data_IF_654549626992
#
_entry.id   IF_654549626992
#
_cell.length_a   1.000
_cell.length_b   1.000
_cell.length_c   1.000
_cell.angle_alpha   90.00
_cell.angle_beta   90.00
_cell.angle_gamma   90.00
#
_symmetry.space_group_name_H-M   'P 1'
#
loop_
_entity.id
_entity.type
_entity.pdbx_description
1 polymer ?
#
# COMPACT_ATOMS: atom_id res chain seq x y z
N UNK A 1 6.22 -64.66 41.17
CA UNK A 1 4.79 -64.01 42.49
C UNK A 1 3.99 -63.21 41.32
N UNK A 2 2.96 -63.69 40.47
CA UNK A 2 1.84 -64.15 40.86
C UNK A 2 0.40 -63.90 40.77
N UNK A 3 0.15 -63.04 39.56
CA UNK A 3 -0.97 -63.34 38.88
C UNK A 3 -2.12 -62.69 39.60
N UNK A 4 -3.65 -62.24 39.27
CA UNK A 4 -3.63 -62.63 37.38
C UNK A 4 -5.49 -61.98 37.45
N UNK A 5 -6.32 -62.05 36.62
CA UNK A 5 -7.97 -61.63 36.54
C UNK A 5 -8.19 -60.56 36.15
N UNK A 6 -8.34 -60.55 34.93
CA UNK A 6 -9.70 -60.68 34.02
C UNK A 6 -10.97 -60.28 33.92
N UNK A 7 -11.64 -60.14 33.86
CA UNK A 7 -12.07 -60.00 32.22
C UNK A 7 -12.96 -59.35 30.88
N UNK A 8 -12.66 -59.38 29.63
CA UNK A 8 -12.92 -59.13 28.11
C UNK A 8 -14.45 -59.21 28.44
N UNK A 9 -15.35 -57.96 27.53
CA UNK A 9 -16.41 -58.71 26.66
C UNK A 9 -16.14 -57.71 25.72
N UNK A 10 -16.51 -58.21 24.27
CA UNK A 10 -16.10 -57.37 23.48
C UNK A 10 -17.66 -57.59 22.37
N UNK A 11 -17.89 -56.49 21.44
CA UNK A 11 -19.42 -56.84 20.99
C UNK A 11 -20.16 -55.83 21.04
N UNK A 12 -20.04 -54.59 19.97
CA UNK A 12 -20.60 -54.74 18.73
C UNK A 12 -21.09 -53.48 17.35
N UNK A 13 -20.60 -53.86 16.36
CA UNK A 13 -19.73 -53.01 15.37
C UNK A 13 -20.90 -53.25 14.17
N UNK A 14 -21.16 -51.49 13.53
CA UNK A 14 -21.72 -50.91 11.98
C UNK A 14 -23.10 -51.03 12.38
N UNK A 15 -23.81 -50.12 11.70
CA UNK A 15 -23.80 -49.19 10.80
C UNK A 15 -24.69 -48.20 10.72
N UNK A 16 -25.22 -47.44 9.47
CA UNK A 16 -26.03 -45.84 9.44
C UNK A 16 -27.53 -46.08 8.72
N UNK A 17 -27.95 -45.17 9.33
CA UNK A 17 -29.41 -45.29 7.71
C UNK A 17 -30.08 -43.67 7.61
N UNK A 18 -29.38 -43.40 6.88
CA UNK A 18 -30.60 -42.12 6.24
C UNK A 18 -31.56 -42.48 5.02
N UNK A 19 -32.91 -41.55 4.63
CA UNK A 19 -33.28 -40.30 5.21
C UNK A 19 -35.11 -40.19 5.12
N UNK A 20 -35.35 -39.16 5.34
CA UNK A 20 -36.91 -38.51 5.07
C UNK A 20 -37.91 -38.84 5.39
N UNK A 21 -38.90 -38.13 6.22
CA UNK A 21 -39.95 -37.97 5.38
C UNK A 21 -40.65 -36.76 6.21
N UNK A 22 -41.06 -36.14 4.69
CA UNK A 22 -41.62 -34.41 4.44
C UNK A 22 -42.84 -34.38 5.93
N UNK A 23 -43.25 -33.31 6.03
CA UNK A 23 -44.46 -33.02 6.66
C UNK A 23 -44.74 -31.51 6.68
N UNK A 24 -45.80 -30.88 5.87
CA UNK A 24 -45.91 -29.49 5.58
C UNK A 24 -47.08 -28.64 6.42
N UNK A 25 -47.12 -27.35 6.24
CA UNK A 25 -47.88 -26.43 6.77
C UNK A 25 -48.31 -26.29 7.78
N UNK A 26 -47.99 -24.94 8.48
CA UNK A 26 -49.83 -24.13 8.90
C UNK A 26 -49.25 -22.71 8.96
N UNK A 27 -49.54 -22.17 8.29
CA UNK A 27 -49.45 -20.37 8.72
C UNK A 27 -50.28 -19.85 9.77
N UNK A 28 -49.58 -18.98 10.44
CA UNK A 28 -50.52 -18.64 11.65
C UNK A 28 -49.81 -16.91 11.77
N UNK A 29 -50.81 -15.99 11.70
CA UNK A 29 -50.05 -14.62 11.77
C UNK A 29 -50.06 -14.38 13.21
N UNK A 30 -49.07 -13.70 14.03
CA UNK A 30 -49.02 -13.05 15.25
C UNK A 30 -47.44 -11.84 14.67
N UNK A 31 -48.12 -10.62 15.08
CA UNK A 31 -47.37 -9.74 15.18
C UNK A 31 -46.06 -10.36 16.46
N UNK A 32 -44.71 -10.25 15.84
CA UNK A 32 -43.59 -11.07 16.44
C UNK A 32 -42.38 -10.34 16.03
N UNK A 33 -42.24 -9.14 16.86
CA UNK A 33 -40.92 -8.46 17.48
C UNK A 33 -39.65 -9.46 17.01
N UNK A 34 -39.02 -9.67 16.15
CA UNK A 34 -38.22 -10.49 15.10
C UNK A 34 -37.11 -10.26 15.71
N UNK A 35 -36.58 -9.60 17.17
CA UNK A 35 -35.28 -9.52 17.76
C UNK A 35 -34.49 -11.49 17.65
N UNK A 36 -34.05 -11.47 16.78
CA UNK A 36 -33.43 -12.48 16.19
C UNK A 36 -32.25 -12.56 16.95
N UNK A 37 -32.00 -13.72 17.81
CA UNK A 37 -31.27 -14.19 18.64
C UNK A 37 -29.42 -14.66 18.05
N UNK A 38 -28.96 -13.21 18.18
CA UNK A 38 -27.54 -13.75 17.89
C UNK A 38 -26.56 -14.11 17.59
N UNK A 39 -27.09 -16.04 18.18
CA UNK A 39 -26.13 -16.96 17.82
C UNK A 39 -26.71 -17.98 17.07
N UNK A 40 -28.04 -17.75 16.75
CA UNK A 40 -29.12 -18.91 15.96
C UNK A 40 -28.79 -18.26 14.27
N UNK A 41 -28.15 -17.95 14.05
CA UNK A 41 -27.99 -16.53 12.66
C UNK A 41 -27.92 -17.43 11.42
N UNK A 42 -29.05 -18.24 11.10
CA UNK A 42 -29.07 -18.84 9.43
C UNK A 42 -29.57 -17.64 9.36
N UNK A 43 -29.18 -16.66 8.83
CA UNK A 43 -29.79 -14.93 8.25
C UNK A 43 -29.56 -15.31 6.92
N UNK A 44 -29.97 -15.75 5.82
CA UNK A 44 -29.70 -15.99 4.22
C UNK A 44 -29.65 -14.94 3.36
N UNK A 45 -29.81 -14.08 3.88
CA UNK A 45 -29.59 -12.45 3.48
C UNK A 45 -28.24 -12.18 3.50
N UNK A 46 -27.53 -12.21 4.84
CA UNK A 46 -26.10 -12.13 4.66
C UNK A 46 -25.21 -13.14 3.81
N UNK A 47 -25.88 -14.49 3.45
CA UNK A 47 -25.35 -15.04 1.79
C UNK A 47 -25.28 -14.57 1.33
N UNK A 48 -26.35 -13.58 0.87
CA UNK A 48 -26.43 -12.67 -0.47
C UNK A 48 -25.36 -11.67 -0.50
N UNK A 49 -24.87 -11.71 -1.80
CA UNK A 49 -23.36 -10.91 -2.16
C UNK A 49 -24.39 -9.21 -2.34
N UNK A 50 -25.26 -9.50 -3.06
CA UNK A 50 -25.80 -8.03 -3.07
C UNK A 50 -25.63 -7.33 -1.76
N UNK A 51 -26.56 -7.65 -0.64
CA UNK A 51 -26.97 -7.58 0.78
C UNK A 51 -25.41 -6.70 1.54
N UNK A 52 -24.54 -8.40 1.17
CA UNK A 52 -23.47 -8.09 2.02
C UNK A 52 -22.36 -6.69 1.29
N UNK A 53 -22.85 -6.11 0.10
CA UNK A 53 -22.09 -5.14 -0.53
C UNK A 53 -23.06 -3.38 0.32
N UNK A 54 -24.31 -3.68 -0.36
CA UNK A 54 -25.08 -2.62 0.34
C UNK A 54 -24.90 -2.32 1.86
N UNK A 55 -24.64 -3.30 2.80
CA UNK A 55 -24.05 -3.02 3.96
C UNK A 55 -22.81 -2.58 4.13
N UNK A 56 -21.85 -3.23 3.51
CA UNK A 56 -20.43 -3.25 3.98
C UNK A 56 -19.88 -1.82 2.90
N UNK A 57 -20.59 -0.98 1.85
CA UNK A 57 -20.53 0.18 1.55
C UNK A 57 -20.78 1.49 2.83
N UNK A 58 -21.15 1.62 3.83
CA UNK A 58 -21.88 2.03 4.72
C UNK A 58 -21.05 1.92 5.81
N UNK A 59 -20.12 0.59 5.82
CA UNK A 59 -19.03 0.88 7.11
C UNK A 59 -17.66 1.24 6.88
N UNK A 60 -17.25 2.28 7.98
CA UNK A 60 -15.46 2.42 8.10
C UNK A 60 -14.64 1.21 7.66
N UNK A 61 -13.28 1.41 7.06
CA UNK A 61 -12.51 0.70 7.03
C UNK A 61 -11.78 -0.31 7.85
N UNK A 62 -11.89 -0.05 9.51
CA UNK A 62 -11.73 -1.20 10.69
C UNK A 62 -12.75 -2.06 10.49
N UNK A 63 -13.95 -2.05 10.36
CA UNK A 63 -15.12 -2.56 10.32
C UNK A 63 -14.86 -3.77 8.81
N UNK A 64 -14.85 -3.31 7.93
CA UNK A 64 -14.63 -4.04 7.01
C UNK A 64 -13.27 -4.81 6.97
N UNK A 65 -12.05 -4.30 7.59
CA UNK A 65 -11.55 -5.21 7.71
C UNK A 65 -11.85 -6.67 8.72
N UNK A 66 -12.37 -6.08 9.78
CA UNK A 66 -12.99 -7.14 10.65
C UNK A 66 -14.22 -8.00 10.08
N UNK A 67 -15.22 -7.17 9.30
CA UNK A 67 -15.48 -8.05 8.16
C UNK A 67 -14.64 -9.46 7.21
N UNK A 68 -13.72 -9.04 6.51
CA UNK A 68 -13.21 -9.74 5.57
C UNK A 68 -12.35 -11.09 6.47
N UNK A 69 -12.54 -10.89 7.62
CA UNK A 69 -11.85 -12.08 8.47
C UNK A 69 -13.18 -13.02 8.95
N UNK A 70 -14.10 -12.47 8.77
CA UNK A 70 -15.47 -13.85 9.40
C UNK A 70 -15.79 -14.86 8.05
N UNK A 71 -15.47 -14.34 7.26
CA UNK A 71 -15.85 -16.02 6.05
C UNK A 71 -15.14 -15.76 4.76
N UNK A 72 -15.19 -16.76 3.74
CA UNK A 72 -14.36 -16.45 3.02
C UNK A 72 -15.37 -15.44 1.89
N UNK A 73 -16.85 -15.60 1.79
CA UNK A 73 -18.19 -14.64 0.74
C UNK A 73 -17.55 -13.17 1.56
N UNK A 74 -17.42 -13.39 3.14
CA UNK A 74 -17.49 -11.79 3.20
C UNK A 74 -16.12 -11.26 2.97
N UNK A 75 -14.92 -11.84 2.94
CA UNK A 75 -13.50 -11.27 2.39
C UNK A 75 -13.77 -11.11 0.90
N UNK A 76 -14.23 -11.77 0.06
CA UNK A 76 -14.78 -11.16 -1.18
C UNK A 76 -15.11 -10.06 -1.53
N UNK A 77 -15.90 -9.82 -0.85
CA UNK A 77 -17.29 -8.61 -0.62
C UNK A 77 -16.06 -7.27 0.15
N UNK A 78 -15.41 -7.93 1.01
CA UNK A 78 -15.08 -6.38 2.24
C UNK A 78 -13.86 -6.37 1.42
N UNK A 79 -13.33 -7.27 0.65
CA UNK A 79 -11.82 -6.56 0.12
C UNK A 79 -12.42 -6.12 -0.98
N UNK A 80 -13.28 -6.12 -1.44
CA UNK A 80 -13.99 -5.39 -3.12
C UNK A 80 -12.79 -3.74 -3.47
N UNK A 81 -12.81 -3.39 -4.45
CA UNK A 81 -11.36 -2.20 -4.49
C UNK A 81 -12.26 -1.45 -4.11
N UNK A 82 -13.75 -0.99 -4.78
CA UNK A 82 -14.65 -0.19 -5.29
C UNK A 82 -15.44 0.27 -3.79
N UNK A 83 -15.47 -0.95 -2.51
CA UNK A 83 -16.34 -0.90 -1.49
C UNK A 83 -15.07 -0.13 -0.71
N UNK A 84 -13.92 -0.59 -0.28
CA UNK A 84 -12.91 -0.53 0.40
C UNK A 84 -12.50 1.42 -0.02
N UNK A 85 -12.46 1.83 -1.60
CA UNK A 85 -12.09 3.04 -2.07
C UNK A 85 -13.03 4.14 -1.60
N UNK A 86 -14.40 3.49 -1.55
CA UNK A 86 -15.53 4.17 -1.29
C UNK A 86 -15.43 4.81 0.38
N UNK A 87 -15.09 3.64 1.10
CA UNK A 87 -14.71 3.86 2.47
C UNK A 87 -13.51 4.47 2.99
N UNK A 88 -12.23 4.50 2.22
CA UNK A 88 -11.54 5.59 2.25
C UNK A 88 -11.76 6.92 2.03
N UNK A 89 -12.12 6.81 0.91
CA UNK A 89 -13.19 8.73 0.18
C UNK A 89 -13.55 9.17 1.32
N UNK A 90 -14.38 9.01 2.28
CA UNK A 90 -15.68 9.64 2.92
C UNK A 90 -15.20 10.04 3.87
N UNK A 91 -14.22 9.92 4.69
CA UNK A 91 -13.58 10.57 5.84
C UNK A 91 -12.97 11.78 5.49
N UNK A 92 -12.50 11.59 4.12
CA UNK A 92 -11.79 13.03 3.60
C UNK A 92 -12.82 13.99 2.65
N UNK A 93 -13.69 13.67 2.42
CA UNK A 93 -14.77 14.09 1.23
C UNK A 93 -13.71 14.41 0.01
N UNK A 94 -12.98 12.94 -0.18
CA UNK A 94 -12.56 13.45 -1.35
C UNK A 94 -13.37 13.04 -2.93
N UNK A 95 -13.15 13.72 -3.71
CA UNK A 95 -13.93 13.71 -5.08
C UNK A 95 -13.34 12.28 -5.45
N UNK A 96 -12.45 12.07 -6.15
CA UNK A 96 -11.82 10.85 -6.70
C UNK A 96 -10.64 10.46 -5.73
N UNK A 97 -10.26 9.16 -5.98
CA UNK A 97 -9.25 8.24 -5.76
C UNK A 97 -9.12 7.15 -6.87
N UNK A 98 -7.89 8.11 -7.73
CA UNK A 98 -7.57 6.62 -9.10
C UNK A 98 -6.10 6.07 -8.47
N UNK A 99 -6.22 4.90 -9.33
CA UNK A 99 -5.41 3.78 -9.27
C UNK A 99 -5.21 2.94 -8.11
N UNK A 100 -4.86 1.69 -8.37
CA UNK A 100 -4.65 0.13 -7.95
C UNK A 100 -3.29 0.28 -6.80
N UNK A 101 -3.67 -0.08 -5.19
CA UNK A 101 -2.59 0.03 -4.87
C UNK A 101 -1.86 -1.69 -4.71
N UNK A 102 -0.33 -1.78 -4.91
CA UNK A 102 0.18 -2.67 -5.20
C UNK A 102 0.10 -4.02 -3.82
N UNK A 103 -0.38 -3.18 -2.48
CA UNK A 103 -0.74 -4.41 -1.23
C UNK A 103 -2.19 -3.70 -0.93
N UNK A 104 -3.37 -4.63 -0.63
CA UNK A 104 -4.30 -4.55 0.02
C UNK A 104 -3.92 -3.86 1.18
N UNK A 105 -3.06 -3.78 2.22
CA UNK A 105 -2.85 -3.09 3.63
C UNK A 105 -2.20 -1.50 2.81
N UNK A 106 -2.79 -0.67 2.21
CA UNK A 106 -2.63 -0.06 1.70
C UNK A 106 -4.15 1.06 2.33
N UNK A 107 -5.07 0.26 2.23
CA UNK A 107 -6.18 1.01 2.70
C UNK A 107 -6.83 0.70 4.39
N UNK A 108 -5.29 -0.11 4.87
CA UNK A 108 -5.86 -0.56 6.25
C UNK A 108 -5.69 0.74 7.12
N UNK A 109 -5.18 1.42 6.91
CA UNK A 109 -4.28 2.88 7.45
C UNK A 109 -4.61 4.20 6.45
N UNK A 110 -5.79 4.72 7.75
CA UNK A 110 -6.67 5.83 6.81
C UNK A 110 -6.44 7.19 7.70
N UNK A 111 -4.75 7.14 7.60
CA UNK A 111 -4.38 8.76 8.49
C UNK A 111 -4.40 9.91 7.17
N UNK A 112 -4.37 10.85 8.05
CA UNK A 112 -3.73 11.96 6.88
C UNK A 112 -2.13 11.59 6.33
N UNK A 113 -1.35 11.12 7.20
CA UNK A 113 0.13 11.02 6.82
C UNK A 113 0.21 9.70 5.47
N UNK A 114 -0.59 9.38 5.46
CA UNK A 114 -1.19 8.66 4.18
C UNK A 114 -0.92 9.74 2.61
N UNK A 115 -1.37 10.66 2.44
CA UNK A 115 -1.23 11.81 1.66
C UNK A 115 -0.43 12.58 1.62
N UNK A 116 0.04 13.17 0.26
CA UNK A 116 1.55 13.89 0.14
C UNK A 116 0.83 15.00 -1.17
N UNK A 117 1.25 15.73 -1.21
CA UNK A 117 1.34 16.74 -2.11
C UNK A 117 2.91 16.55 -3.28
N UNK A 118 2.26 16.27 -4.44
CA UNK A 118 3.30 16.41 -5.56
C UNK A 118 4.03 17.52 -5.92
N UNK A 119 5.20 17.56 -5.20
CA UNK A 119 6.07 19.18 -5.90
C UNK A 119 6.97 18.63 -6.84
N UNK A 120 6.86 19.25 -8.18
CA UNK A 120 7.81 19.10 -9.52
C UNK A 120 8.96 20.17 -8.65
N UNK A 121 10.00 19.46 -8.63
CA UNK A 121 11.15 20.27 -8.37
C UNK A 121 11.68 21.09 -9.41
N UNK A 122 11.91 22.68 -9.03
CA UNK A 122 11.85 23.90 -9.83
C UNK A 122 13.33 24.15 -9.60
N UNK A 123 14.48 25.03 -10.78
CA UNK A 123 15.60 25.50 -9.92
C UNK A 123 15.28 26.62 -9.13
N UNK A 124 16.52 26.44 -8.05
CA UNK A 124 16.07 27.40 -6.88
C UNK A 124 15.48 26.46 -5.89
N UNK A 125 14.77 25.81 -6.03
CA UNK A 125 13.73 24.70 -4.43
C UNK A 125 15.26 24.33 -3.65
N UNK A 126 15.02 24.40 -2.45
CA UNK A 126 15.67 23.97 -1.45
C UNK A 126 14.46 23.28 -0.39
N UNK A 127 14.83 22.16 0.32
CA UNK A 127 14.06 21.51 1.26
C UNK A 127 13.50 22.49 2.45
N UNK A 128 14.05 23.24 2.90
CA UNK A 128 14.04 24.47 3.57
C UNK A 128 12.67 25.32 3.36
N UNK A 129 12.97 25.74 1.97
CA UNK A 129 12.30 27.02 0.89
C UNK A 129 10.89 26.11 0.86
N UNK A 130 10.98 24.82 0.35
CA UNK A 130 9.41 24.39 0.41
C UNK A 130 8.47 23.77 1.35
N UNK A 131 9.71 23.55 2.75
CA UNK A 131 9.17 23.53 3.76
C UNK A 131 8.05 25.04 4.68
N UNK A 132 9.14 26.15 4.01
CA UNK A 132 8.17 27.17 4.51
C UNK A 132 7.01 27.50 3.64
N UNK A 133 7.52 27.55 2.21
CA UNK A 133 5.96 27.77 1.32
C UNK A 133 4.53 26.61 1.59
N UNK A 134 4.64 25.17 1.97
CA UNK A 134 3.95 23.97 2.35
C UNK A 134 3.44 24.53 4.14
N UNK A 135 4.18 25.28 4.43
CA UNK A 135 3.89 25.55 6.24
C UNK A 135 4.02 24.26 6.51
N UNK A 136 5.45 23.31 6.59
CA UNK A 136 5.62 22.12 6.61
C UNK A 136 6.77 21.71 7.68
N UNK A 137 7.84 21.10 8.47
CA UNK A 137 8.45 20.46 8.87
C UNK A 137 9.56 19.84 7.62
N UNK A 138 10.96 20.29 7.73
CA UNK A 138 12.04 20.20 6.92
C UNK A 138 12.19 18.52 7.16
N UNK A 139 12.15 18.33 8.24
CA UNK A 139 12.29 16.92 9.23
C UNK A 139 11.21 15.91 8.51
N UNK A 140 9.78 16.23 8.33
CA UNK A 140 8.95 15.58 7.85
C UNK A 140 8.66 15.81 6.44
N UNK A 141 9.24 16.33 5.84
CA UNK A 141 9.75 16.06 3.93
C UNK A 141 10.77 15.35 4.04
N UNK A 142 11.64 15.71 4.53
CA UNK A 142 12.84 14.28 4.40
C UNK A 142 12.54 13.17 4.76
N UNK A 143 12.04 12.73 6.02
CA UNK A 143 11.47 11.59 6.55
C UNK A 143 10.16 10.94 5.26
N UNK A 144 9.44 11.89 4.60
CA UNK A 144 8.25 10.70 3.80
C UNK A 144 8.73 10.63 2.81
N UNK A 145 10.08 11.43 2.22
CA UNK A 145 11.03 11.07 0.94
C UNK A 145 12.19 10.20 1.18
N UNK A 146 12.31 9.55 2.11
CA UNK A 146 13.76 8.87 2.95
C UNK A 146 14.74 9.29 2.53
N UNK A 147 14.97 10.70 2.60
CA UNK A 147 15.99 11.69 2.24
C UNK A 147 16.77 11.70 3.55
N UNK A 148 18.12 11.23 3.51
CA UNK A 148 19.23 11.68 4.42
C UNK A 148 19.90 12.74 4.89
N UNK A 149 20.30 13.66 3.22
CA UNK A 149 21.03 14.70 3.55
C UNK A 149 19.69 15.80 2.57
N UNK A 150 19.95 17.22 2.66
CA UNK A 150 19.28 18.30 1.34
C UNK A 150 19.94 18.16 0.19
N UNK A 151 21.00 17.83 -0.09
CA UNK A 151 21.94 17.89 -1.01
C UNK A 151 21.34 16.92 -2.38
N UNK A 152 20.66 15.61 -1.49
CA UNK A 152 19.67 15.02 -2.40
C UNK A 152 18.25 15.55 -3.40
N UNK A 153 18.16 16.97 -3.10
CA UNK A 153 17.31 17.36 -3.47
C UNK A 153 16.77 16.92 -5.06
N UNK A 154 18.15 17.40 -6.11
CA UNK A 154 18.04 17.02 -7.38
C UNK A 154 18.72 16.47 -8.07
N UNK A 155 18.62 15.46 -7.49
CA UNK A 155 18.79 13.73 -7.73
C UNK A 155 17.06 13.63 -7.80
N UNK A 156 16.49 14.14 -8.04
CA UNK A 156 14.71 13.90 -8.17
C UNK A 156 14.09 14.64 -8.94
N UNK A 157 13.05 14.01 -9.27
CA UNK A 157 12.13 15.34 -10.46
C UNK A 157 11.13 15.68 -9.55
N UNK A 158 10.47 15.13 -8.01
CA UNK A 158 9.51 15.73 -7.80
C UNK A 158 9.97 15.22 -6.33
N UNK A 159 9.47 15.92 -5.39
CA UNK A 159 8.83 15.92 -3.93
C UNK A 159 7.89 15.76 -3.70
N UNK A 160 7.76 14.73 -2.50
CA UNK A 160 6.14 14.17 -1.66
C UNK A 160 6.37 15.33 -0.59
N UNK A 161 5.51 16.43 -0.68
CA UNK A 161 4.92 17.38 0.28
C UNK A 161 4.01 16.33 1.73
N UNK A 162 4.36 16.63 2.83
CA UNK A 162 2.99 16.05 4.23
C UNK A 162 1.94 17.15 3.78
N UNK A 163 1.34 16.64 4.27
CA UNK A 163 -0.30 17.30 4.03
C UNK A 163 -0.39 17.36 5.87
N UNK A 164 -0.49 18.69 6.37
CA UNK A 164 -0.88 19.29 7.29
C UNK A 164 -2.39 19.38 7.49
N UNK A 165 -3.08 19.81 6.22
CA UNK A 165 -4.14 20.65 6.91
C UNK A 165 -5.50 19.37 5.98
N UNK A 166 -6.20 18.75 6.53
CA UNK A 166 -7.15 17.96 5.82
C UNK A 166 -8.31 18.57 5.27
N UNK A 167 -8.56 20.07 4.95
CA UNK A 167 -9.34 20.99 4.24
C UNK A 167 -8.62 20.40 3.13
N UNK A 168 -7.60 20.55 2.38
CA UNK A 168 -6.81 20.39 1.09
C UNK A 168 -7.61 19.02 0.26
N UNK A 169 -7.80 18.27 1.16
CA UNK A 169 -8.28 17.11 0.77
C UNK A 169 -9.80 16.96 -0.03
N UNK A 170 -10.33 18.04 0.57
CA UNK A 170 -11.94 18.37 -0.14
C UNK A 170 -12.09 18.63 -1.18
N UNK A 171 -12.47 17.59 -1.96
CA UNK A 171 -13.45 17.86 -3.27
C UNK A 171 -11.76 17.22 -4.20
N UNK A 172 -10.97 17.03 -3.57
CA UNK A 172 -9.62 16.61 -4.53
C UNK A 172 -9.73 15.57 -4.92
N UNK A 173 -8.56 15.25 -5.94
CA UNK A 173 -8.54 14.06 -6.64
C UNK A 173 -7.12 13.60 -6.57
N UNK A 174 -7.13 12.47 -6.23
CA UNK A 174 -6.08 12.40 -5.68
C UNK A 174 -5.46 10.45 -6.29
N UNK A 175 -4.52 10.11 -6.58
CA UNK A 175 -3.66 9.00 -7.02
C UNK A 175 -2.87 7.84 -5.85
N UNK A 176 -3.61 6.94 -6.08
CA UNK A 176 -2.56 5.59 -5.29
C UNK A 176 -1.59 5.57 -6.58
N UNK A 177 -0.21 5.37 -5.78
CA UNK A 177 0.92 5.19 -6.39
C UNK A 177 2.60 4.61 -5.32
N UNK A 178 3.19 4.25 -6.12
CA UNK A 178 4.23 3.79 -5.41
C UNK A 178 5.12 4.87 -5.78
N UNK A 179 5.55 5.51 -4.48
CA UNK A 179 6.95 6.98 -4.99
C UNK A 179 8.63 6.29 -4.96
N UNK A 180 9.17 6.10 -6.51
CA UNK A 180 10.07 4.88 -6.76
C UNK A 180 11.35 5.14 -5.60
N UNK A 181 11.54 6.83 -5.38
CA UNK A 181 12.31 7.38 -3.99
C UNK A 181 12.25 7.38 -2.80
N UNK A 182 11.08 7.48 -2.57
CA UNK A 182 10.96 7.05 -1.14
C UNK A 182 10.29 5.28 -0.59
N UNK A 183 10.37 4.77 -1.97
CA UNK A 183 9.93 3.39 -1.80
C UNK A 183 8.56 3.10 -0.83
N UNK A 184 7.60 3.97 -1.28
CA UNK A 184 6.36 3.50 -0.04
C UNK A 184 5.18 3.88 -1.33
N UNK A 185 3.72 3.10 -0.70
CA UNK A 185 2.83 3.62 -1.24
C UNK A 185 2.02 5.17 -0.82
N UNK A 186 1.72 6.09 -1.30
CA UNK A 186 1.16 6.79 -1.16
C UNK A 186 0.22 7.84 -1.82
N UNK A 187 -0.84 8.01 -1.07
CA UNK A 187 -2.02 8.84 -2.14
C UNK A 187 -1.50 10.07 -2.21
N UNK A 188 -1.57 10.66 -3.71
CA UNK A 188 -0.80 12.03 -3.83
C UNK A 188 -1.82 12.43 -4.88
N UNK A 189 -1.50 14.13 -4.65
CA UNK A 189 -2.08 15.31 -4.71
C UNK A 189 -1.53 16.05 -5.78
N UNK A 190 -1.73 15.98 -6.92
CA UNK A 190 -1.13 17.23 -7.97
C UNK A 190 -1.44 18.35 -8.16
N UNK A 191 -1.04 19.04 -7.77
CA UNK A 191 -1.54 20.50 -7.59
C UNK A 191 -1.63 21.71 -8.81
N UNK A 192 -0.61 20.54 -9.70
CA UNK A 192 -0.48 21.52 -10.79
C UNK A 192 -0.56 20.53 -11.91
N UNK A 193 -1.86 20.56 -12.82
CA UNK A 193 -1.96 19.81 -14.08
C UNK A 193 -1.43 18.22 -13.56
N UNK A 194 -2.77 18.07 -13.67
CA UNK A 194 -2.56 16.43 -13.33
C UNK A 194 -1.55 15.27 -14.15
N UNK A 195 -1.15 14.19 -13.26
CA UNK A 195 -0.12 13.58 -13.90
C UNK A 195 0.11 13.50 -15.54
N UNK A 196 1.25 14.04 -15.91
CA UNK A 196 1.70 14.07 -17.52
C UNK A 196 1.13 12.87 -17.83
N UNK A 197 0.56 12.69 -18.69
CA UNK A 197 -0.14 11.39 -19.24
C UNK A 197 0.94 10.71 -20.42
N UNK A 198 1.52 11.11 -20.43
CA UNK A 198 2.93 10.79 -21.51
C UNK A 198 3.66 9.54 -20.31
N UNK A 199 3.63 9.59 -19.37
CA UNK A 199 4.88 8.59 -18.66
C UNK A 199 3.48 7.50 -18.50
N UNK A 200 2.90 7.85 -18.04
CA UNK A 200 1.49 6.64 -18.20
C UNK A 200 1.32 5.54 -19.50
N UNK A 201 1.25 6.07 -20.72
CA UNK A 201 1.44 5.15 -22.11
C UNK A 201 2.98 4.12 -21.99
N UNK A 202 3.63 4.62 -21.48
CA UNK A 202 4.97 4.18 -21.71
C UNK A 202 5.18 2.74 -20.91
N UNK A 203 4.55 2.35 -19.20
CA UNK A 203 4.99 1.83 -19.05
C UNK A 203 3.56 0.78 -18.76
N UNK A 204 1.82 1.12 -19.42
CA UNK A 204 1.07 0.34 -19.42
C UNK A 204 1.08 -1.21 -19.87
N UNK A 205 2.39 -1.58 -20.67
CA UNK A 205 2.42 -2.69 -21.81
C UNK A 205 3.35 -3.26 -21.52
N UNK A 206 4.10 -4.18 -20.13
CA UNK A 206 4.44 -4.84 -19.48
C UNK A 206 4.48 -6.10 -18.58
N UNK A 207 3.27 -6.46 -18.90
CA UNK A 207 2.85 -7.39 -17.88
C UNK A 207 2.01 -8.54 -19.15
N UNK A 208 3.31 -10.04 -19.06
CA UNK A 208 2.46 -11.06 -19.34
C UNK A 208 3.54 -11.91 -20.28
N UNK A 209 4.52 -12.28 -20.13
CA UNK A 209 5.10 -13.94 -20.60
C UNK A 209 5.82 -14.31 -18.90
N UNK A 210 5.19 -15.10 -18.40
CA UNK A 210 5.63 -16.40 -17.51
C UNK A 210 6.26 -17.58 -18.56
N UNK A 211 7.02 -17.64 -19.21
CA UNK A 211 7.10 -18.68 -19.73
C UNK A 211 8.40 -19.78 -19.06
N UNK A 212 8.38 -21.11 -18.51
CA UNK A 212 9.26 -21.77 -18.41
C UNK A 212 10.29 -22.09 -19.03
N UNK A 213 11.75 -21.91 -18.88
CA UNK A 213 12.79 -22.01 -19.74
C UNK A 213 14.15 -22.17 -19.23
N UNK A 214 14.27 -23.63 -18.63
CA UNK A 214 15.85 -23.46 -17.89
C UNK A 214 16.76 -22.72 -18.95
N UNK A 215 18.09 -22.50 -17.99
CA UNK A 215 19.06 -21.44 -18.16
C UNK A 215 18.87 -20.41 -18.09
N UNK A 216 19.60 -19.57 -17.32
CA UNK A 216 20.41 -18.02 -17.01
C UNK A 216 20.60 -18.17 -15.58
N UNK A 217 21.71 -18.19 -15.25
CA UNK A 217 22.30 -18.02 -13.77
C UNK A 217 23.34 -17.18 -13.67
N UNK A 218 23.49 -15.88 -14.91
CA UNK A 218 24.31 -15.39 -14.78
C UNK A 218 23.88 -13.88 -14.31
N UNK A 219 22.47 -13.74 -15.04
CA UNK A 219 22.02 -12.05 -14.48
C UNK A 219 21.94 -11.65 -13.16
N UNK A 220 21.62 -12.67 -12.59
CA UNK A 220 21.23 -12.10 -11.16
C UNK A 220 22.62 -11.78 -10.36
N UNK A 221 23.74 -12.35 -11.09
CA UNK A 221 25.12 -11.92 -10.24
C UNK A 221 25.22 -10.32 -10.63
N UNK A 222 25.03 -9.44 -11.72
CA UNK A 222 25.13 -8.63 -12.44
C UNK A 222 24.46 -7.34 -11.85
N UNK A 223 23.18 -7.49 -10.84
CA UNK A 223 22.11 -7.11 -10.43
C UNK A 223 22.72 -6.93 -8.55
N UNK A 224 23.33 -8.03 -8.36
CA UNK A 224 23.97 -8.31 -6.89
C UNK A 224 24.99 -7.55 -7.00
N UNK A 225 25.82 -7.45 -8.19
CA UNK A 225 27.31 -6.82 -7.86
C UNK A 225 26.66 -5.08 -8.03
N UNK A 226 25.93 -4.38 -8.87
CA UNK A 226 25.32 -2.83 -8.50
C UNK A 226 24.63 -2.74 -7.02
N UNK A 227 23.66 -3.58 -6.86
CA UNK A 227 23.69 -3.13 -5.11
C UNK A 227 24.72 -3.01 -4.41
N UNK A 228 25.82 -3.85 -4.55
CA UNK A 228 26.77 -3.61 -3.33
C UNK A 228 27.52 -2.03 -4.00
N UNK A 229 28.08 -2.08 -5.11
CA UNK A 229 28.24 -0.80 -5.41
C UNK A 229 27.63 0.38 -4.62
N UNK A 230 26.22 0.56 -5.28
CA UNK A 230 25.44 1.35 -4.21
C UNK A 230 24.90 1.85 -3.00
N UNK A 231 25.10 0.78 -2.20
CA UNK A 231 25.24 0.29 -0.98
C UNK A 231 26.54 0.68 -0.04
N UNK A 232 27.84 0.67 -1.17
CA UNK A 232 29.63 1.09 -0.87
C UNK A 232 28.85 2.46 -1.09
N UNK A 233 28.41 3.54 -2.03
CA UNK A 233 28.48 5.22 -2.50
C UNK A 233 27.77 5.27 -1.51
N UNK A 234 26.64 4.87 -0.79
CA UNK A 234 25.47 4.94 0.15
C UNK A 234 26.50 5.44 1.32
N UNK A 235 26.82 4.55 1.90
CA UNK A 235 27.66 4.62 3.24
C UNK A 235 28.89 5.11 3.32
N UNK A 236 29.57 5.59 2.33
CA UNK A 236 31.12 6.67 1.51
C UNK A 236 30.39 7.78 1.61
N UNK A 237 29.31 7.99 1.01
CA UNK A 237 28.92 9.38 0.83
C UNK A 237 27.79 9.82 1.83
N UNK A 238 27.22 9.36 2.67
CA UNK A 238 26.30 9.63 3.46
C UNK A 238 24.86 9.93 3.24
N UNK A 239 24.40 9.44 2.14
CA UNK A 239 23.26 9.54 0.99
C UNK A 239 22.28 8.76 1.10
N UNK A 240 21.23 9.20 0.45
CA UNK A 240 20.17 8.26 0.65
C UNK A 240 20.39 7.43 -1.14
N UNK A 241 19.71 5.96 -1.06
CA UNK A 241 19.72 4.79 -2.13
C UNK A 241 19.55 6.19 -3.76
N UNK A 242 18.40 6.99 -3.40
CA UNK A 242 18.63 8.06 -4.94
C UNK A 242 19.20 8.81 -5.29
N UNK A 243 20.08 9.42 -3.98
CA UNK A 243 20.70 10.06 -4.47
C UNK A 243 22.20 9.51 -5.00
N UNK A 244 22.61 8.16 -3.92
CA UNK A 244 23.81 7.11 -4.97
C UNK A 244 23.47 6.95 -6.19
N UNK A 245 22.17 6.23 -6.63
CA UNK A 245 21.92 5.99 -7.92
C UNK A 245 22.07 6.88 -8.71
N UNK A 246 21.42 8.52 -8.59
CA UNK A 246 21.89 9.36 -9.49
C UNK A 246 23.34 10.02 -9.59
N UNK A 247 24.25 9.63 -8.80
CA UNK A 247 25.83 10.36 -9.07
C UNK A 247 26.64 8.83 -9.57
N UNK A 248 26.34 7.09 -9.45
CA UNK A 248 26.60 6.52 -10.24
C UNK A 248 25.80 6.24 -11.60
N UNK A 249 24.61 7.26 -11.91
CA UNK A 249 24.26 7.05 -13.06
C UNK A 249 24.75 7.90 -14.31
N UNK A 250 25.30 9.06 -13.33
CA UNK A 250 25.76 10.00 -13.90
C UNK A 250 27.28 10.45 -14.49
N UNK A 251 27.84 9.28 -13.63
CA UNK A 251 28.98 8.65 -13.61
C UNK A 251 29.02 7.36 -14.85
N UNK A 252 28.13 6.98 -15.62
CA UNK A 252 28.51 5.50 -16.21
C UNK A 252 28.83 4.50 -15.89
N UNK A 253 28.44 4.17 -13.69
CA UNK A 253 28.70 3.46 -13.08
C UNK A 253 30.02 3.28 -12.60
N UNK A 254 30.83 4.01 -13.01
CA UNK A 254 32.34 4.59 -12.26
C UNK A 254 31.83 5.44 -10.86
N UNK A 255 31.92 4.38 -9.46
CA UNK A 255 31.38 4.60 -8.11
C UNK A 255 32.43 5.88 -7.77
N UNK A 256 34.10 5.66 -8.90
CA UNK A 256 35.58 6.18 -7.90
C UNK A 256 34.59 7.82 -8.68
N UNK A 257 34.60 7.62 -10.01
CA UNK A 257 33.96 9.24 -10.77
C UNK A 257 32.79 9.69 -9.75
N UNK A 258 31.88 8.89 -9.76
CA UNK A 258 30.66 9.12 -8.57
C UNK A 258 30.69 9.61 -7.27
N UNK A 259 31.77 9.72 -6.69
CA UNK A 259 32.26 10.10 -5.38
C UNK A 259 33.28 11.46 -5.97
N UNK A 260 33.75 11.65 -6.68
CA UNK A 260 34.23 12.69 -6.94
C UNK A 260 33.26 13.38 -7.18
N UNK A 261 32.33 13.59 -8.52
CA UNK A 261 31.20 14.46 -8.63
C UNK A 261 30.72 15.27 -7.33
N UNK A 262 29.96 13.77 -6.50
CA UNK A 262 29.37 14.67 -5.39
C UNK A 262 30.51 15.14 -4.44
N UNK A 263 31.47 15.19 -4.24
CA UNK A 263 32.20 15.44 -3.28
C UNK A 263 32.82 17.24 -3.89
N UNK A 264 32.47 17.25 -5.55
CA UNK A 264 33.00 19.11 -6.17
C UNK A 264 31.43 19.38 -5.85
N UNK A 265 30.35 18.93 -5.84
CA UNK A 265 29.24 19.53 -5.67
C UNK A 265 28.74 19.98 -4.59
N UNK A 266 29.28 19.24 -3.45
CA UNK A 266 29.22 19.41 -1.89
C UNK A 266 30.03 21.09 -1.72
N UNK A 267 31.09 20.86 -2.07
CA UNK A 267 32.42 22.38 -1.96
C UNK A 267 31.38 23.05 -2.76
N UNK A 268 31.09 23.32 -3.44
CA UNK A 268 30.23 24.74 -4.17
C UNK A 268 29.45 24.98 -3.27
N UNK A 269 28.50 24.31 -2.89
CA UNK A 269 27.15 24.59 -2.32
C UNK A 269 27.78 25.09 -0.71
N UNK A 270 28.86 24.35 -0.42
CA UNK A 270 29.29 25.03 0.71
C UNK A 270 30.34 26.40 0.84
N UNK A 271 30.39 26.25 -0.63
CA UNK A 271 31.15 28.04 -0.70
C UNK A 271 29.70 29.01 -1.49
N UNK A 272 29.05 28.88 -1.88
CA UNK A 272 27.87 29.18 -2.04
C UNK A 272 26.85 29.94 -0.93
N UNK A 273 26.82 28.88 -0.14
CA UNK A 273 25.95 29.25 1.44
C UNK A 273 26.97 29.70 2.15
N UNK A 274 28.52 30.71 1.95
CA UNK A 274 29.32 31.50 2.67
C UNK A 274 29.15 32.79 1.94
N UNK A 275 28.40 33.05 0.67
CA UNK A 275 28.32 34.23 -0.04
C UNK A 275 27.02 34.90 0.16
#
# INVERSE_FOLDING_TARGET
MGCCGDEENDDDILNPLSPNSTTTQSVDSSDDDSTISPMNSHFSALACRDTLRLIFEKLPIPDLACASCVCRAWNSVASDQEIVAKSFKSPWKLKHVIGKPASGSFWRDNSLAKFAISHRIARGDSVASLAVKYSVQVMDIKRLNNMMSEHGIYSRERLLIPISNPEMLVEATCYVEVDPCAKREVAVLYLEDGPDHKAISSSSDSSLQNNGGSGSSSSSNSELGKKRVVESLRRSMHVDDATALYYLSIADGDPRAALSQFSQDLRWETHSALA
#
